data_IF_533814596628
#
_entry.id   IF_533814596628
#
_cell.length_a   1.000
_cell.length_b   1.000
_cell.length_c   1.000
_cell.angle_alpha   90.00
_cell.angle_beta   90.00
_cell.angle_gamma   90.00
#
_symmetry.space_group_name_H-M   'P 1'
#
loop_
_entity.id
_entity.type
_entity.pdbx_description
1 polymer ?
#
# COMPACT_ATOMS: atom_id res chain seq x y z
N UNK A 1 6.14 29.83 16.21
CA UNK A 1 6.07 30.34 15.39
C UNK A 1 5.33 32.05 16.10
N UNK A 2 5.87 33.02 16.28
CA UNK A 2 5.37 34.23 16.54
C UNK A 2 4.89 35.07 15.38
N UNK A 3 4.11 35.29 15.68
CA UNK A 3 3.28 36.40 14.59
C UNK A 3 3.92 37.89 14.46
N UNK A 4 5.63 37.90 15.46
CA UNK A 4 6.54 38.99 15.51
C UNK A 4 7.37 38.44 14.36
N UNK A 5 7.75 37.92 13.48
CA UNK A 5 8.38 37.07 12.43
C UNK A 5 7.71 37.86 11.05
N UNK A 6 6.29 38.21 11.36
CA UNK A 6 6.02 38.47 10.12
C UNK A 6 5.50 39.68 9.33
N UNK A 7 6.90 40.73 9.48
CA UNK A 7 7.27 41.62 8.92
C UNK A 7 7.74 41.86 7.21
N UNK A 8 7.79 42.65 6.59
CA UNK A 8 8.26 42.82 5.70
C UNK A 8 10.00 41.68 5.17
N UNK A 9 10.68 41.04 5.95
CA UNK A 9 11.41 39.42 6.27
C UNK A 9 11.08 38.63 5.80
N UNK A 10 9.51 38.48 6.16
CA UNK A 10 8.73 36.83 5.85
C UNK A 10 8.41 36.78 4.42
N UNK A 11 7.98 38.13 3.72
CA UNK A 11 7.40 38.42 2.30
C UNK A 11 8.54 38.20 1.71
N UNK A 12 9.65 38.27 1.69
CA UNK A 12 10.95 38.12 1.05
C UNK A 12 10.76 36.46 1.12
N UNK A 13 11.34 36.22 2.43
CA UNK A 13 10.91 34.33 2.32
C UNK A 13 10.13 33.45 1.97
N UNK A 14 9.26 34.34 1.61
CA UNK A 14 8.18 33.68 0.67
C UNK A 14 8.30 33.67 -0.75
N UNK A 15 9.01 34.63 -1.44
CA UNK A 15 8.62 35.10 -2.63
C UNK A 15 8.73 33.47 -3.35
N UNK A 16 9.61 32.68 -3.24
CA UNK A 16 9.80 31.38 -3.89
C UNK A 16 8.43 30.94 -3.98
N UNK A 17 7.96 30.66 -2.23
CA UNK A 17 6.94 29.56 -1.98
C UNK A 17 5.38 30.14 -3.10
N UNK A 18 5.28 31.66 -2.99
CA UNK A 18 4.10 32.01 -4.07
C UNK A 18 4.40 32.27 -5.02
N UNK A 19 5.79 32.39 -5.96
CA UNK A 19 5.60 32.02 -7.45
C UNK A 19 6.07 33.75 -7.32
N UNK A 20 6.42 34.82 -7.10
CA UNK A 20 6.46 35.70 -7.26
C UNK A 20 7.26 36.24 -8.55
N UNK A 21 7.03 37.01 -9.62
CA UNK A 21 8.17 36.98 -10.33
C UNK A 21 9.19 37.58 -10.50
N UNK A 22 10.11 36.86 -10.94
CA UNK A 22 11.67 37.15 -10.50
C UNK A 22 12.58 36.53 -9.28
N UNK A 23 11.17 35.47 -9.16
CA UNK A 23 11.87 34.51 -7.80
C UNK A 23 12.78 33.30 -8.56
N UNK A 24 13.74 32.78 -7.97
CA UNK A 24 14.62 31.99 -8.44
C UNK A 24 14.05 30.74 -7.75
N UNK A 25 14.50 29.32 -8.18
CA UNK A 25 13.91 28.09 -7.70
C UNK A 25 14.79 27.95 -6.47
N UNK A 26 14.75 26.98 -5.02
CA UNK A 26 15.37 26.90 -4.75
C UNK A 26 14.97 25.44 -4.01
N UNK A 27 16.48 24.44 -4.24
CA UNK A 27 15.96 22.75 -4.14
C UNK A 27 15.18 22.93 -2.90
N UNK A 28 14.62 22.33 -1.79
CA UNK A 28 13.94 21.69 -0.69
C UNK A 28 14.99 20.55 -0.36
N UNK A 29 15.56 20.65 1.01
CA UNK A 29 16.07 19.59 1.27
C UNK A 29 15.35 18.34 1.82
N UNK A 30 14.22 18.33 1.93
CA UNK A 30 13.40 16.91 2.12
C UNK A 30 13.69 16.17 1.17
N UNK A 31 13.35 17.06 -0.19
CA UNK A 31 13.31 16.28 -1.27
C UNK A 31 14.88 15.17 -1.77
N UNK A 32 15.81 16.10 -0.95
CA UNK A 32 17.61 14.62 -1.21
C UNK A 32 17.22 13.98 -0.14
N UNK A 33 17.13 14.55 0.93
CA UNK A 33 16.68 13.46 2.14
C UNK A 33 15.73 12.10 1.59
N UNK A 34 14.69 12.56 0.61
CA UNK A 34 13.93 10.95 0.44
C UNK A 34 14.52 10.47 -0.96
N UNK A 35 15.51 11.18 -1.82
CA UNK A 35 16.30 10.72 -2.97
C UNK A 35 17.45 9.96 -2.26
N UNK A 36 17.81 10.10 -1.09
CA UNK A 36 18.83 9.51 -0.75
C UNK A 36 18.34 8.25 0.19
N UNK A 37 17.46 8.71 1.17
CA UNK A 37 16.53 7.29 1.74
C UNK A 37 16.16 6.14 0.88
N UNK A 38 15.35 6.67 0.03
CA UNK A 38 15.42 5.53 -1.42
C UNK A 38 16.48 4.74 -2.04
N UNK A 39 17.50 5.46 -2.38
CA UNK A 39 18.34 5.31 -3.36
C UNK A 39 19.35 4.12 -1.95
N UNK A 40 19.26 4.41 -0.71
CA UNK A 40 19.73 3.85 -0.15
C UNK A 40 18.97 2.37 0.33
N UNK A 41 18.01 2.75 0.53
CA UNK A 41 16.90 1.10 0.50
C UNK A 41 17.11 0.54 -0.69
N UNK A 42 17.47 0.68 -1.56
CA UNK A 42 17.22 0.35 -3.41
C UNK A 42 18.94 0.28 -3.25
N UNK A 43 19.53 -0.08 -2.59
CA UNK A 43 21.33 -0.40 -2.76
C UNK A 43 22.03 0.67 -3.83
N UNK A 44 21.67 1.53 -3.63
CA UNK A 44 22.39 2.54 -4.63
C UNK A 44 23.77 2.91 -4.17
N UNK A 45 24.91 3.36 -5.16
CA UNK A 45 25.68 4.13 -4.56
C UNK A 45 25.07 5.40 -4.82
N UNK A 46 24.89 6.52 -3.60
CA UNK A 46 25.04 7.67 -3.64
C UNK A 46 26.09 8.51 -3.76
N UNK A 47 26.15 9.33 -4.82
CA UNK A 47 26.88 10.48 -5.75
C UNK A 47 26.94 11.58 -5.09
N UNK A 48 27.88 11.74 -4.07
CA UNK A 48 28.40 12.88 -3.38
C UNK A 48 28.46 14.37 -3.96
N UNK A 49 28.21 14.15 -5.28
CA UNK A 49 28.21 15.55 -6.10
C UNK A 49 26.99 15.51 -6.72
N UNK A 50 26.12 16.39 -6.76
CA UNK A 50 25.23 15.91 -8.17
C UNK A 50 24.74 17.40 -8.64
N UNK A 51 24.23 17.56 -9.47
CA UNK A 51 23.79 18.70 -10.58
C UNK A 51 21.96 18.66 -10.86
N UNK A 52 21.58 19.86 -10.67
CA UNK A 52 20.46 20.00 -11.25
C UNK A 52 20.88 20.82 -13.01
N UNK A 53 19.94 19.79 -14.01
CA UNK A 53 20.64 20.18 -15.78
C UNK A 53 18.93 20.88 -16.13
N UNK A 54 18.49 21.82 -17.02
CA UNK A 54 17.61 22.05 -17.37
C UNK A 54 17.09 20.96 -18.90
N UNK A 55 16.09 20.60 -18.65
CA UNK A 55 15.47 19.59 -20.09
C UNK A 55 14.81 21.01 -20.61
N UNK A 56 15.03 21.15 -21.55
CA UNK A 56 14.22 22.38 -22.62
C UNK A 56 12.98 21.62 -23.64
N UNK A 57 12.02 21.93 -23.13
CA UNK A 57 11.25 21.48 -24.05
C UNK A 57 9.82 22.21 -24.31
N UNK A 58 8.90 23.01 -25.02
CA UNK A 58 7.74 23.36 -25.60
C UNK A 58 6.88 22.58 -25.41
N UNK A 59 5.76 22.67 -24.17
CA UNK A 59 4.65 21.52 -24.15
C UNK A 59 3.44 22.72 -23.14
N UNK A 60 2.29 22.67 -23.11
CA UNK A 60 1.40 23.50 -22.48
C UNK A 60 1.50 23.31 -20.97
N UNK A 61 1.68 21.94 -20.41
CA UNK A 61 1.68 22.04 -19.21
C UNK A 61 3.41 22.43 -18.70
N UNK A 62 4.30 22.67 -19.42
CA UNK A 62 5.32 23.25 -18.92
C UNK A 62 5.88 24.75 -19.22
N UNK A 63 5.37 25.47 -18.40
CA UNK A 63 4.83 26.95 -18.41
C UNK A 63 6.30 27.70 -18.63
N UNK A 64 7.18 27.20 -17.82
CA UNK A 64 8.61 27.61 -18.13
C UNK A 64 9.54 27.36 -19.32
N UNK A 65 8.90 26.20 -20.13
CA UNK A 65 9.49 25.85 -21.02
C UNK A 65 10.68 25.01 -21.28
N UNK A 66 10.63 24.81 -19.92
CA UNK A 66 12.20 23.52 -19.71
C UNK A 66 11.81 22.92 -18.11
N UNK A 67 11.89 21.65 -17.92
CA UNK A 67 11.91 21.03 -16.81
C UNK A 67 13.17 20.44 -15.96
N UNK A 68 13.22 21.00 -14.53
CA UNK A 68 14.49 20.96 -13.59
C UNK A 68 14.58 19.52 -13.54
N UNK A 69 15.53 18.82 -13.63
CA UNK A 69 15.88 17.53 -14.20
C UNK A 69 17.55 16.99 -13.45
N UNK A 70 17.87 15.98 -13.71
CA UNK A 70 18.93 15.57 -13.59
C UNK A 70 19.75 14.25 -14.54
N UNK A 71 20.22 14.56 -15.23
CA UNK A 71 20.96 13.94 -16.80
C UNK A 71 22.20 13.65 -16.35
N UNK A 72 23.22 14.36 -16.10
CA UNK A 72 24.98 14.16 -16.13
C UNK A 72 24.94 13.11 -14.75
N UNK A 73 24.80 13.79 -13.94
CA UNK A 73 24.98 13.96 -12.47
C UNK A 73 23.85 13.68 -11.18
N UNK A 74 22.97 12.10 -11.66
CA UNK A 74 21.94 12.05 -11.13
C UNK A 74 22.33 11.75 -9.36
N UNK A 75 21.60 12.01 -8.35
CA UNK A 75 21.66 11.21 -6.90
C UNK A 75 22.35 10.13 -7.07
N UNK A 76 21.84 9.30 -7.09
CA UNK A 76 22.16 7.78 -7.33
C UNK A 76 22.20 7.07 -8.19
N UNK A 77 23.00 5.99 -8.44
CA UNK A 77 23.49 5.11 -9.55
C UNK A 77 23.86 3.40 -8.98
N UNK A 78 23.85 2.48 -9.78
CA UNK A 78 23.73 1.11 -9.92
C UNK A 78 23.64 0.68 -8.80
N UNK A 79 21.96 0.57 -8.50
CA UNK A 79 21.32 -0.11 -7.20
C UNK A 79 20.84 -1.49 -8.00
N UNK A 80 20.30 -1.76 -6.87
CA UNK A 80 19.44 -2.98 -7.11
C UNK A 80 18.07 -3.01 -6.17
N UNK A 81 17.26 -4.19 -6.26
CA UNK A 81 16.35 -4.68 -5.74
C UNK A 81 16.35 -6.66 -5.99
N UNK A 82 15.61 -6.81 -4.68
CA UNK A 82 15.58 -8.44 -4.95
C UNK A 82 13.70 -8.85 -5.30
N UNK A 83 13.79 -9.12 -5.99
CA UNK A 83 12.02 -9.60 -6.20
C UNK A 83 11.77 -10.70 -6.28
N UNK A 84 10.73 -11.45 -6.00
CA UNK A 84 10.02 -12.86 -5.56
C UNK A 84 8.62 -12.65 -6.70
N UNK A 85 8.76 -13.49 -7.04
CA UNK A 85 7.25 -13.45 -8.36
C UNK A 85 6.43 -14.21 -7.43
N UNK A 86 4.70 -14.11 -8.03
CA UNK A 86 3.92 -14.85 -7.28
C UNK A 86 4.42 -16.46 -7.88
N UNK A 87 5.20 -16.98 -8.37
CA UNK A 87 5.17 -18.31 -9.17
C UNK A 87 6.41 -18.97 -8.67
N UNK A 88 6.86 -17.68 -7.49
CA UNK A 88 8.22 -17.99 -6.58
C UNK A 88 9.38 -17.75 -7.32
N UNK A 89 10.07 -17.35 -7.99
CA UNK A 89 11.06 -17.05 -9.18
C UNK A 89 11.78 -15.52 -8.02
N UNK A 90 12.97 -15.59 -8.12
CA UNK A 90 13.58 -14.80 -7.37
C UNK A 90 14.96 -14.30 -8.02
N UNK A 91 14.72 -13.20 -8.13
CA UNK A 91 15.30 -12.76 -9.43
C UNK A 91 16.13 -11.02 -8.41
N UNK A 92 17.12 -10.56 -9.13
CA UNK A 92 17.86 -9.23 -8.52
C UNK A 92 17.55 -8.57 -10.03
N UNK A 93 17.08 -7.16 -9.69
CA UNK A 93 17.09 -6.27 -10.76
C UNK A 93 17.26 -4.74 -11.02
N UNK A 94 18.61 -5.08 -11.55
CA UNK A 94 19.31 -4.00 -11.36
C UNK A 94 18.86 -2.47 -11.46
N UNK A 95 18.91 -1.00 -10.74
CA UNK A 95 18.61 -0.01 -10.83
C UNK A 95 19.99 1.04 -11.49
N UNK A 96 19.44 1.40 -12.59
CA UNK A 96 20.72 2.18 -13.43
C UNK A 96 20.81 3.59 -12.67
N UNK A 97 19.71 4.01 -12.42
CA UNK A 97 19.68 5.50 -11.78
C UNK A 97 18.75 6.06 -10.76
N UNK A 98 18.86 6.68 -9.89
CA UNK A 98 17.65 7.57 -8.99
C UNK A 98 17.89 9.19 -9.53
N UNK A 99 17.10 9.69 -10.22
CA UNK A 99 17.40 11.08 -10.17
C UNK A 99 16.22 11.87 -9.62
N UNK A 100 16.73 13.31 -9.21
CA UNK A 100 15.43 14.21 -8.73
C UNK A 100 14.95 15.27 -10.10
N UNK A 101 13.48 15.29 -10.16
CA UNK A 101 13.13 16.80 -11.34
C UNK A 101 11.52 16.95 -10.49
N UNK A 102 11.41 17.80 -11.44
CA UNK A 102 10.11 18.67 -11.03
C UNK A 102 9.15 18.01 -11.95
N UNK A 103 7.87 18.01 -11.56
CA UNK A 103 6.77 17.50 -11.91
C UNK A 103 5.87 18.62 -13.28
N UNK A 104 5.61 18.32 -14.57
CA UNK A 104 4.84 19.08 -15.13
C UNK A 104 3.26 18.85 -14.54
N UNK A 105 2.61 19.89 -15.17
CA UNK A 105 1.17 20.51 -14.70
C UNK A 105 0.76 19.17 -15.70
N UNK A 106 -0.69 18.95 -15.69
CA UNK A 106 -1.57 17.71 -16.21
C UNK A 106 -2.38 18.75 -17.76
N UNK A 107 -2.85 17.66 -18.53
CA UNK A 107 -3.37 18.38 -19.99
C UNK A 107 -4.66 17.17 -19.88
N UNK A 108 -5.76 17.84 -19.45
CA UNK A 108 -7.11 17.06 -19.48
C UNK A 108 -7.76 17.89 -21.11
N UNK A 109 -7.87 16.64 -22.04
CA UNK A 109 -8.48 16.55 -23.17
C UNK A 109 -9.79 16.62 -23.13
N UNK A 110 -10.75 17.57 -23.35
CA UNK A 110 -12.49 18.14 -23.83
C UNK A 110 -12.10 16.90 -24.98
N UNK A 111 -13.61 15.71 -24.49
CA UNK A 111 -13.95 14.81 -25.80
C UNK A 111 -14.98 15.46 -26.44
N UNK A 112 -15.48 16.62 -26.26
CA UNK A 112 -17.08 17.53 -26.38
C UNK A 112 -16.18 18.33 -27.26
N UNK A 113 -15.42 19.28 -27.13
CA UNK A 113 -15.22 20.23 -27.60
C UNK A 113 -13.29 20.38 -28.14
N UNK A 114 -13.06 20.67 -28.78
CA UNK A 114 -11.62 20.55 -29.42
C UNK A 114 -11.12 21.86 -28.93
N UNK A 115 -10.60 21.44 -27.79
CA UNK A 115 -9.93 22.06 -26.33
C UNK A 115 -9.11 21.05 -25.78
N UNK A 116 -7.99 21.57 -24.80
CA UNK A 116 -7.54 21.26 -23.73
C UNK A 116 -7.29 22.10 -22.61
N UNK A 117 -7.82 22.02 -21.37
CA UNK A 117 -7.38 22.30 -20.79
C UNK A 117 -6.21 21.86 -19.70
N UNK A 118 -5.57 22.71 -19.07
CA UNK A 118 -4.21 22.71 -18.51
C UNK A 118 -4.31 23.05 -17.24
N UNK A 119 -4.12 22.24 -16.29
CA UNK A 119 -4.08 22.13 -14.60
C UNK A 119 -2.50 22.13 -14.32
N UNK A 120 -2.55 23.60 -13.91
CA UNK A 120 -1.04 23.64 -13.00
C UNK A 120 -1.23 23.07 -11.66
N UNK A 121 -1.63 22.66 -10.83
CA UNK A 121 -1.38 22.05 -9.45
C UNK A 121 -0.57 21.19 -8.91
N UNK A 122 -0.41 20.32 -10.29
CA UNK A 122 1.18 19.57 -9.91
C UNK A 122 2.71 20.62 -10.35
N UNK A 123 2.52 21.16 -10.79
CA UNK A 123 3.79 21.41 -11.55
C UNK A 123 4.74 21.84 -10.54
N UNK A 124 5.94 22.33 -10.87
CA UNK A 124 6.83 22.28 -10.24
C UNK A 124 6.96 21.24 -8.43
N UNK A 125 6.23 20.48 -8.33
CA UNK A 125 6.26 19.50 -7.47
C UNK A 125 7.48 18.32 -7.49
N UNK A 126 8.18 17.92 -6.52
CA UNK A 126 9.42 17.31 -6.72
C UNK A 126 8.96 15.78 -7.24
N UNK A 127 9.88 15.08 -8.07
CA UNK A 127 9.84 14.16 -8.37
C UNK A 127 11.00 13.39 -8.44
N UNK A 128 10.95 11.53 -8.01
CA UNK A 128 11.66 11.34 -8.19
C UNK A 128 11.58 10.35 -9.17
N UNK A 129 12.76 9.65 -10.55
CA UNK A 129 12.64 9.15 -11.39
C UNK A 129 13.43 7.45 -10.89
N UNK A 130 13.09 6.80 -11.15
CA UNK A 130 14.08 5.66 -10.95
C UNK A 130 14.15 4.48 -12.04
N UNK A 131 14.90 4.32 -12.76
CA UNK A 131 15.60 3.94 -13.86
C UNK A 131 15.97 2.61 -13.67
N UNK A 132 15.47 1.58 -14.06
CA UNK A 132 15.74 0.03 -14.12
C UNK A 132 16.98 -0.08 -14.98
N UNK A 133 17.89 -0.94 -14.72
CA UNK A 133 18.41 -1.78 -15.94
C UNK A 133 17.70 -2.37 -16.76
N UNK A 134 17.54 -2.92 -18.29
CA UNK A 134 16.64 -4.23 -18.73
C UNK A 134 16.63 -5.61 -18.44
N UNK A 135 16.62 -5.61 -16.74
CA UNK A 135 16.90 -7.17 -16.25
C UNK A 135 15.75 -8.23 -16.99
N UNK A 136 14.67 -7.42 -16.97
CA UNK A 136 13.01 -8.29 -16.71
C UNK A 136 12.63 -8.83 -17.89
N UNK A 137 12.26 -9.98 -17.16
CA UNK A 137 12.27 -10.70 -19.19
C UNK A 137 10.48 -11.06 -18.71
N UNK A 138 9.27 -10.61 -18.08
CA UNK A 138 7.90 -11.08 -17.91
C UNK A 138 7.70 -10.26 -16.74
N UNK A 139 5.90 -9.77 -17.64
CA UNK A 139 4.84 -8.74 -16.94
C UNK A 139 5.10 -9.23 -15.43
N UNK A 140 5.37 -10.54 -15.45
CA UNK A 140 5.03 -10.97 -13.71
C UNK A 140 6.44 -9.98 -12.91
N UNK A 141 7.75 -10.13 -13.74
CA UNK A 141 8.64 -9.76 -12.96
C UNK A 141 8.53 -7.92 -12.72
N UNK A 142 7.94 -7.23 -13.52
CA UNK A 142 7.69 -6.03 -13.97
C UNK A 142 6.76 -6.28 -12.92
N UNK A 143 5.49 -6.34 -12.54
CA UNK A 143 4.93 -6.51 -11.32
C UNK A 143 5.38 -6.45 -9.96
N UNK A 144 6.02 -7.56 -9.89
CA UNK A 144 6.39 -7.89 -8.53
C UNK A 144 7.71 -6.33 -8.51
N UNK A 145 8.68 -6.02 -9.26
CA UNK A 145 9.42 -4.92 -9.05
C UNK A 145 8.82 -3.49 -8.73
N UNK A 146 7.67 -3.59 -9.65
CA UNK A 146 7.16 -1.95 -9.16
C UNK A 146 6.24 -2.42 -7.60
N UNK A 147 6.30 -3.58 -7.35
CA UNK A 147 5.33 -3.45 -5.99
C UNK A 147 6.55 -3.59 -4.99
N UNK A 148 7.45 -4.31 -4.85
CA UNK A 148 8.80 -4.01 -4.69
C UNK A 148 8.85 -2.23 -3.91
N UNK A 149 9.43 -2.24 -5.24
CA UNK A 149 9.28 -0.34 -5.01
C UNK A 149 8.25 0.13 -4.62
N UNK A 150 7.16 0.23 -4.67
CA UNK A 150 6.18 1.10 -4.04
C UNK A 150 6.13 0.63 -2.68
N UNK A 151 6.03 -0.93 -1.99
CA UNK A 151 6.20 -0.52 -0.45
C UNK A 151 7.58 -0.12 -0.01
N UNK A 152 9.00 -0.42 -0.64
CA UNK A 152 10.16 0.91 0.08
C UNK A 152 9.37 2.19 -0.03
N UNK A 153 9.25 2.78 -0.85
CA UNK A 153 8.54 4.17 -0.98
C UNK A 153 7.45 4.46 0.39
N UNK A 154 6.78 3.66 0.45
CA UNK A 154 5.52 3.98 1.21
C UNK A 154 6.38 3.60 2.27
N UNK A 155 6.66 2.52 2.61
CA UNK A 155 7.52 2.29 4.29
C UNK A 155 8.29 3.74 4.79
N UNK A 156 9.01 4.20 3.90
CA UNK A 156 10.09 5.10 3.89
C UNK A 156 9.20 6.77 3.98
N UNK A 157 8.01 6.70 4.11
CA UNK A 157 7.19 7.74 3.91
C UNK A 157 7.42 8.76 2.33
N UNK A 158 7.83 8.57 1.48
CA UNK A 158 8.74 9.52 0.19
C UNK A 158 6.95 9.50 -0.41
N UNK A 159 6.02 8.98 -0.58
CA UNK A 159 5.14 8.91 -1.50
C UNK A 159 3.92 8.59 -0.95
N UNK A 160 3.10 8.13 -1.15
CA UNK A 160 2.00 7.42 -1.01
C UNK A 160 1.72 5.88 -2.21
N UNK A 161 2.20 6.57 -2.92
CA UNK A 161 2.50 5.50 -4.56
C UNK A 161 1.04 5.36 -4.95
N UNK A 162 0.11 6.19 -4.94
CA UNK A 162 -1.18 5.84 -5.75
C UNK A 162 -0.95 5.95 -7.41
N UNK A 163 -1.22 5.14 -8.21
CA UNK A 163 -0.91 5.13 -9.32
C UNK A 163 -2.54 5.69 -10.22
N UNK A 164 -3.40 5.62 -9.67
CA UNK A 164 -5.12 6.12 -10.16
C UNK A 164 -4.53 8.05 -9.88
N UNK A 165 -4.29 7.99 -8.62
CA UNK A 165 -3.97 9.16 -8.47
C UNK A 165 -2.67 10.31 -9.10
N UNK A 166 -2.09 9.47 -9.85
CA UNK A 166 -0.78 10.02 -10.20
C UNK A 166 0.54 10.19 -9.55
N UNK A 167 0.54 9.87 -8.17
CA UNK A 167 1.78 9.76 -7.22
C UNK A 167 2.68 8.71 -7.36
N UNK A 168 2.51 7.92 -8.28
CA UNK A 168 3.10 7.04 -8.58
C UNK A 168 2.75 6.67 -10.22
N UNK A 169 3.81 6.60 -11.48
CA UNK A 169 3.73 5.99 -12.57
C UNK A 169 4.84 5.18 -13.07
N UNK A 170 4.40 4.64 -14.16
CA UNK A 170 5.44 3.51 -14.96
C UNK A 170 5.24 4.18 -16.23
N UNK A 171 6.47 4.17 -16.72
CA UNK A 171 6.74 4.12 -18.66
C UNK A 171 7.52 2.87 -18.43
N UNK A 172 6.77 1.89 -19.48
CA UNK A 172 7.44 0.65 -20.17
C UNK A 172 8.22 0.50 -21.23
N UNK A 173 9.48 0.78 -20.86
CA UNK A 173 10.33 0.23 -22.50
C UNK A 173 10.26 -1.20 -22.76
N UNK A 174 9.72 -1.71 -23.63
CA UNK A 174 9.70 -3.20 -23.93
C UNK A 174 10.60 -3.31 -25.48
N UNK A 175 11.31 -4.35 -25.72
CA UNK A 175 11.52 -4.83 -26.63
C UNK A 175 11.71 -6.63 -26.85
N UNK A 176 11.47 -6.96 -28.23
CA UNK A 176 11.41 -8.20 -28.14
C UNK A 176 12.78 -8.57 -29.54
N UNK A 177 13.67 -9.85 -28.66
CA UNK A 177 14.33 -10.41 -29.45
C UNK A 177 14.35 -11.76 -29.84
N UNK A 178 15.08 -12.87 -30.92
CA UNK A 178 14.87 -14.21 -30.73
C UNK A 178 15.90 -14.67 -29.06
N UNK A 179 15.47 -16.11 -28.71
CA UNK A 179 16.35 -16.47 -27.99
C UNK A 179 17.24 -16.75 -27.91
N UNK A 180 18.31 -16.15 -26.94
CA UNK A 180 20.07 -16.48 -27.27
C UNK A 180 20.22 -15.09 -28.15
N UNK A 181 19.66 -14.33 -28.64
CA UNK A 181 19.87 -13.29 -29.44
C UNK A 181 21.01 -12.27 -28.30
N UNK A 182 22.16 -11.76 -28.65
CA UNK A 182 23.23 -10.78 -27.26
C UNK A 182 22.88 -9.55 -27.57
N UNK A 183 22.23 -9.00 -28.53
CA UNK A 183 21.36 -7.89 -28.93
C UNK A 183 20.16 -7.62 -29.02
N UNK A 184 19.93 -6.65 -27.80
CA UNK A 184 18.13 -6.21 -27.58
C UNK A 184 18.05 -5.70 -29.04
N UNK A 185 16.24 -6.16 -29.31
CA UNK A 185 15.45 -5.62 -30.32
C UNK A 185 15.22 -4.22 -30.43
N UNK A 186 14.20 -3.58 -31.16
CA UNK A 186 14.03 -2.25 -31.26
C UNK A 186 13.02 -2.07 -30.47
N UNK A 187 13.50 -1.12 -29.42
CA UNK A 187 12.03 -0.81 -28.35
C UNK A 187 10.82 0.30 -28.79
N UNK A 188 10.13 -0.21 -27.69
CA UNK A 188 8.52 0.97 -27.88
C UNK A 188 8.53 1.06 -26.05
N UNK A 189 8.16 2.47 -26.08
CA UNK A 189 7.71 2.89 -24.87
C UNK A 189 6.11 3.34 -24.78
N UNK A 190 5.73 2.32 -23.49
CA UNK A 190 4.61 2.25 -23.53
C UNK A 190 3.91 3.27 -22.24
N UNK A 191 2.97 4.30 -22.73
CA UNK A 191 2.30 5.27 -21.78
C UNK A 191 0.82 4.93 -21.44
N UNK A 192 0.36 5.97 -19.88
CA UNK A 192 -0.80 5.75 -19.86
C UNK A 192 -1.09 4.42 -19.36
N UNK A 193 -0.08 3.71 -17.98
CA UNK A 193 -0.63 2.56 -17.16
C UNK A 193 -1.03 2.95 -16.26
N UNK A 194 -2.41 2.65 -16.09
CA UNK A 194 -3.03 3.15 -14.61
C UNK A 194 -3.03 2.60 -13.59
N UNK A 195 -2.40 1.10 -13.94
CA UNK A 195 -2.80 0.02 -12.69
C UNK A 195 -1.74 -0.93 -13.51
N UNK A 196 -1.10 -1.89 -11.89
CA UNK A 196 -0.57 -2.95 -12.40
C UNK A 196 -1.02 -3.73 -13.67
N UNK A 197 -2.37 -4.16 -12.92
CA UNK A 197 -3.28 -4.66 -14.34
C UNK A 197 -2.86 -4.34 -15.74
N UNK A 198 -2.97 -3.18 -16.07
CA UNK A 198 -3.18 -2.32 -17.27
C UNK A 198 -1.72 -2.70 -17.72
N UNK A 199 -0.54 -2.54 -17.03
CA UNK A 199 0.79 -2.21 -17.23
C UNK A 199 1.31 -4.01 -17.87
N UNK A 200 0.57 -5.05 -17.07
CA UNK A 200 0.81 -6.22 -17.03
C UNK A 200 0.10 -6.47 -18.62
N UNK A 201 -0.98 -6.37 -19.05
CA UNK A 201 -1.62 -6.02 -20.10
C UNK A 201 -1.17 -5.46 -21.13
N UNK A 202 -0.46 -4.39 -21.18
CA UNK A 202 0.09 -3.39 -22.19
C UNK A 202 1.58 -3.91 -22.32
N UNK A 203 2.19 -4.67 -21.34
CA UNK A 203 3.22 -5.69 -21.90
C UNK A 203 3.28 -7.09 -22.44
N UNK A 204 2.47 -7.61 -22.44
CA UNK A 204 1.57 -8.84 -23.14
C UNK A 204 1.25 -8.40 -24.75
N UNK A 205 0.21 -7.37 -24.81
CA UNK A 205 -0.37 -6.82 -26.05
C UNK A 205 0.73 -6.21 -26.99
N UNK A 206 1.75 -5.26 -26.52
CA UNK A 206 2.89 -4.99 -26.96
C UNK A 206 3.65 -6.25 -27.71
N UNK A 207 4.10 -6.74 -26.31
CA UNK A 207 5.06 -8.38 -27.06
C UNK A 207 4.26 -9.05 -28.17
N UNK A 208 3.44 -9.29 -28.04
CA UNK A 208 2.23 -10.03 -29.14
C UNK A 208 2.83 -9.23 -30.50
N UNK A 209 2.11 -7.97 -30.48
CA UNK A 209 2.55 -6.99 -31.43
C UNK A 209 3.61 -6.87 -32.19
N UNK A 210 4.68 -7.04 -31.39
CA UNK A 210 6.21 -7.01 -32.17
C UNK A 210 6.20 -8.35 -32.59
N UNK A 211 5.73 -9.28 -31.68
CA UNK A 211 6.58 -11.26 -32.83
C UNK A 211 5.55 -10.89 -34.00
N UNK A 212 4.76 -10.63 -33.59
CA UNK A 212 3.94 -10.49 -34.97
C UNK A 212 4.60 -9.76 -36.53
N UNK A 213 4.57 -8.88 -36.02
CA UNK A 213 5.34 -7.74 -36.47
C UNK A 213 7.08 -8.67 -37.16
N UNK A 214 7.33 -8.94 -36.49
CA UNK A 214 9.02 -10.08 -36.86
C UNK A 214 8.75 -11.16 -38.02
N UNK A 215 7.84 -11.51 -37.46
CA UNK A 215 6.88 -13.18 -38.28
C UNK A 215 7.20 -12.53 -39.25
N UNK A 216 6.45 -11.55 -39.82
CA UNK A 216 5.70 -11.02 -40.70
C UNK A 216 6.73 -10.62 -41.63
N UNK A 217 8.08 -10.56 -40.67
CA UNK A 217 8.99 -9.86 -41.36
C UNK A 217 9.05 -8.19 -42.18
N UNK A 218 8.32 -7.58 -41.18
CA UNK A 218 8.55 -6.37 -40.38
C UNK A 218 9.49 -6.19 -39.30
N UNK A 219 9.88 -4.72 -39.79
CA UNK A 219 10.53 -4.31 -38.18
C UNK A 219 9.80 -3.03 -37.53
N UNK A 220 9.88 -3.16 -36.43
CA UNK A 220 9.74 -2.79 -35.34
C UNK A 220 9.94 -1.21 -35.17
N UNK A 221 9.26 -0.30 -34.86
CA UNK A 221 9.80 1.11 -35.26
C UNK A 221 9.84 1.64 -33.66
N UNK A 222 10.96 2.08 -33.67
CA UNK A 222 11.15 3.21 -32.29
C UNK A 222 10.19 4.16 -32.30
N UNK A 223 9.25 3.90 -31.18
CA UNK A 223 7.96 4.85 -31.07
C UNK A 223 7.57 4.74 -29.66
N UNK A 224 6.75 6.25 -29.16
CA UNK A 224 6.10 5.90 -27.97
C UNK A 224 4.55 5.64 -28.62
N UNK A 225 3.94 4.61 -27.33
CA UNK A 225 2.78 4.18 -27.59
C UNK A 225 1.66 4.31 -26.45
N UNK A 226 0.35 5.18 -26.72
CA UNK A 226 -0.41 4.75 -25.74
C UNK A 226 -1.22 3.68 -25.53
N UNK A 227 -1.12 3.11 -23.93
CA UNK A 227 -2.33 1.81 -23.90
C UNK A 227 -3.35 2.61 -23.94
N UNK A 228 -4.37 1.68 -24.40
CA UNK A 228 -5.77 1.89 -24.60
C UNK A 228 -6.62 0.52 -23.66
N UNK A 229 -6.35 0.90 -22.55
CA UNK A 229 -7.25 -0.85 -21.68
C UNK A 229 -8.27 -1.57 -21.94
N UNK A 230 -9.32 -0.20 -22.28
CA UNK A 230 -10.54 -1.25 -23.00
C UNK A 230 -10.51 -1.72 -24.44
N UNK A 231 -9.58 -1.68 -25.19
CA UNK A 231 -9.50 -2.09 -26.46
C UNK A 231 -8.19 -3.26 -26.42
N UNK A 232 -7.74 -3.20 -25.31
CA UNK A 232 -6.66 -3.94 -25.23
C UNK A 232 -5.50 -4.03 -26.34
N UNK A 233 -5.63 -2.51 -26.44
CA UNK A 233 -4.40 -2.34 -27.87
C UNK A 233 -3.48 -0.99 -27.11
N UNK A 234 -2.86 -1.05 -28.39
CA UNK A 234 -1.95 0.44 -28.49
C UNK A 234 -1.63 0.99 -29.43
N UNK A 235 -1.26 2.49 -29.38
CA UNK A 235 -1.45 3.43 -30.36
C UNK A 235 -0.40 4.46 -30.99
N UNK A 236 0.38 4.15 -32.01
CA UNK A 236 1.19 5.42 -31.67
C UNK A 236 1.24 6.26 -31.61
N UNK A 237 1.80 7.27 -30.65
CA UNK A 237 1.76 8.94 -30.18
C UNK A 237 2.62 9.69 -30.89
N UNK A 238 3.89 9.54 -31.24
CA UNK A 238 4.87 9.71 -32.15
C UNK A 238 6.29 8.94 -32.49
N UNK A 239 6.86 8.79 -33.55
CA UNK A 239 7.95 8.10 -34.17
C UNK A 239 9.09 9.10 -33.47
N UNK A 240 10.76 8.61 -33.82
CA UNK A 240 11.66 8.47 -33.43
C UNK A 240 12.00 10.14 -34.21
N UNK A 241 11.66 10.05 -35.15
CA UNK A 241 11.97 11.38 -36.06
C UNK A 241 11.16 12.83 -35.42
N UNK A 242 10.38 12.69 -34.58
CA UNK A 242 10.13 13.69 -33.42
C UNK A 242 10.60 13.92 -32.34
N UNK A 243 11.65 12.82 -32.45
CA UNK A 243 12.21 12.89 -31.21
C UNK A 243 12.89 14.63 -30.93
N UNK A 244 12.32 15.11 -29.50
CA UNK A 244 13.27 16.72 -29.30
C UNK A 244 14.61 16.27 -28.93
N UNK A 245 15.12 17.17 -29.32
CA UNK A 245 17.08 16.97 -28.64
C UNK A 245 16.46 18.26 -27.50
N UNK A 246 16.25 17.51 -26.10
CA UNK A 246 16.22 18.48 -25.14
C UNK A 246 16.99 19.75 -24.80
N UNK A 247 18.11 19.55 -25.53
CA UNK A 247 19.41 20.53 -25.11
C UNK A 247 19.62 20.56 -24.22
N UNK A 248 19.93 19.54 -23.21
CA UNK A 248 20.37 19.73 -21.96
C UNK A 248 21.72 20.70 -21.62
N UNK A 249 21.53 21.18 -20.03
CA UNK A 249 22.68 21.86 -20.12
C UNK A 249 22.58 22.36 -18.32
N UNK A 250 23.39 22.80 -17.56
CA UNK A 250 23.33 22.78 -16.40
C UNK A 250 22.61 24.08 -15.72
N UNK A 251 21.93 23.95 -14.98
CA UNK A 251 20.62 25.05 -14.18
C UNK A 251 21.64 26.25 -13.95
N UNK A 252 21.28 26.93 -14.42
CA UNK A 252 22.53 28.26 -13.71
C UNK A 252 21.85 28.86 -12.04
N UNK A 253 20.65 28.60 -11.88
CA UNK A 253 19.81 28.99 -10.81
C UNK A 253 20.09 28.17 -9.58
N UNK A 254 20.71 26.53 -9.81
CA UNK A 254 20.48 25.70 -8.85
C UNK A 254 22.12 25.44 -8.49
N UNK A 255 23.01 25.50 -7.56
CA UNK A 255 23.99 25.21 -6.84
C UNK A 255 24.09 23.53 -6.84
N UNK A 256 25.25 23.26 -7.19
CA UNK A 256 25.46 21.88 -6.47
C UNK A 256 25.33 21.40 -5.86
N UNK A 257 24.87 20.00 -5.47
CA UNK A 257 24.67 19.47 -4.24
C UNK A 257 25.74 18.74 -3.34
N UNK A 258 26.44 19.35 -2.95
CA UNK A 258 27.17 18.34 -1.66
C UNK A 258 26.46 17.64 -0.94
N UNK A 259 26.76 16.28 -1.28
CA UNK A 259 26.56 14.79 0.05
C UNK A 259 27.40 14.74 0.70
N UNK A 260 27.43 15.37 1.98
CA UNK A 260 28.74 14.89 3.37
C UNK A 260 28.34 13.10 3.47
N UNK A 261 29.32 11.93 3.98
CA UNK A 261 29.55 11.04 4.87
C UNK A 261 28.32 11.21 5.42
N UNK A 262 28.53 12.25 6.66
CA UNK A 262 27.90 12.39 7.71
C UNK A 262 26.04 12.42 7.04
N UNK A 263 25.90 13.18 6.13
CA UNK A 263 24.42 13.55 5.63
C UNK A 263 23.89 11.95 5.55
N UNK A 264 24.70 11.23 4.79
CA UNK A 264 24.39 9.82 3.98
C UNK A 264 23.98 8.96 5.67
N UNK A 265 25.18 9.02 6.70
CA UNK A 265 24.94 8.29 8.12
C UNK A 265 23.60 8.69 8.31
N UNK A 266 23.12 10.04 8.43
CA UNK A 266 22.32 10.50 9.30
C UNK A 266 20.88 10.05 8.49
N UNK A 267 20.61 10.20 7.43
CA UNK A 267 19.69 9.39 6.90
C UNK A 267 19.20 8.10 7.08
N UNK A 268 20.52 7.26 6.99
CA UNK A 268 20.48 5.81 7.03
C UNK A 268 19.68 5.55 8.41
N UNK A 269 20.71 6.10 9.17
CA UNK A 269 20.34 5.68 10.69
C UNK A 269 18.38 6.46 10.97
N UNK A 270 17.82 7.22 10.17
CA UNK A 270 16.75 7.44 10.18
C UNK A 270 15.57 6.66 9.68
N UNK A 271 16.03 5.74 8.72
CA UNK A 271 14.74 4.74 7.77
C UNK A 271 14.42 4.10 9.11
N UNK A 272 12.85 3.79 8.90
CA UNK A 272 12.44 2.60 9.80
C UNK A 272 13.13 1.45 8.89
N UNK A 273 12.76 0.11 9.71
CA UNK A 273 12.42 -0.92 9.39
C UNK A 273 11.33 -1.40 7.72
N UNK A 274 12.74 -2.07 6.96
CA UNK A 274 11.22 -2.16 6.04
C UNK A 274 10.45 -3.76 5.98
N UNK A 275 9.37 -3.81 5.11
CA UNK A 275 8.78 -4.66 5.13
C UNK A 275 9.78 -6.50 4.84
N UNK A 276 10.53 -6.07 4.23
CA UNK A 276 11.44 -7.45 4.83
C UNK A 276 12.20 -7.91 6.10
N UNK A 277 12.70 -6.97 6.62
CA UNK A 277 12.98 -7.12 8.18
C UNK A 277 11.78 -6.79 9.47
N UNK A 278 10.87 -6.65 8.67
CA UNK A 278 9.56 -6.27 9.47
C UNK A 278 9.04 -8.08 9.55
N UNK A 279 9.17 -8.92 7.94
CA UNK A 279 8.73 -9.85 7.82
C UNK A 279 9.57 -10.80 9.32
N UNK A 280 10.81 -10.34 9.29
CA UNK A 280 11.67 -11.78 9.51
C UNK A 280 11.41 -11.08 10.87
N UNK A 281 11.22 -10.42 12.03
CA UNK A 281 11.34 -9.47 12.80
C UNK A 281 9.32 -10.60 13.41
N UNK A 282 8.91 -10.37 12.84
CA UNK A 282 7.19 -11.06 13.37
C UNK A 282 7.37 -12.25 13.05
N UNK A 283 8.26 -12.96 12.29
CA UNK A 283 8.28 -14.36 12.39
C UNK A 283 9.11 -14.65 13.88
N UNK A 284 9.89 -14.30 14.32
CA UNK A 284 11.17 -14.40 15.33
C UNK A 284 10.52 -13.84 16.55
N UNK A 285 9.90 -12.84 16.93
CA UNK A 285 9.48 -12.36 17.77
C UNK A 285 8.19 -12.55 18.35
N UNK A 286 7.14 -12.69 17.06
CA UNK A 286 5.85 -12.88 17.76
C UNK A 286 5.16 -14.13 17.10
N UNK A 287 6.42 -14.76 16.78
CA UNK A 287 5.97 -16.56 16.31
C UNK A 287 4.98 -16.95 15.29
N UNK A 288 4.56 -15.32 14.63
CA UNK A 288 3.84 -15.79 13.34
C UNK A 288 4.24 -16.35 12.59
N UNK A 289 3.29 -17.14 11.47
CA UNK A 289 3.55 -17.30 10.51
C UNK A 289 4.04 -16.90 9.45
N UNK A 290 4.41 -17.27 8.19
CA UNK A 290 5.40 -16.60 7.11
C UNK A 290 4.33 -15.67 6.47
N UNK A 291 2.97 -16.92 6.13
CA UNK A 291 1.97 -15.88 5.50
C UNK A 291 1.60 -14.77 6.08
N UNK A 292 0.86 -15.05 7.67
CA UNK A 292 0.40 -13.40 8.35
C UNK A 292 1.65 -12.67 8.28
N UNK A 293 2.93 -12.89 8.54
CA UNK A 293 3.87 -11.93 8.60
C UNK A 293 3.54 -11.18 7.25
N UNK A 294 3.89 -11.49 5.77
CA UNK A 294 3.53 -11.23 4.66
C UNK A 294 1.75 -10.09 4.17
N UNK A 295 1.31 -10.56 4.60
CA UNK A 295 -0.24 -10.11 4.62
C UNK A 295 -0.22 -9.12 5.81
N UNK A 296 -0.04 -8.79 6.93
CA UNK A 296 0.13 -7.44 7.89
C UNK A 296 0.91 -6.45 7.21
N UNK A 297 2.03 -7.03 6.32
CA UNK A 297 3.00 -6.31 6.18
C UNK A 297 3.34 -5.71 4.41
N UNK A 298 2.11 -5.85 4.12
CA UNK A 298 1.52 -5.66 2.36
C UNK A 298 1.49 -4.19 2.84
N UNK A 299 0.95 -3.39 3.61
CA UNK A 299 0.56 -2.23 3.85
C UNK A 299 1.65 -1.86 4.80
N UNK A 300 1.84 -0.49 4.91
CA UNK A 300 2.77 0.22 6.09
C UNK A 300 1.96 0.72 7.48
N UNK A 301 0.44 0.65 7.01
CA UNK A 301 -0.58 1.39 7.77
C UNK A 301 -1.20 0.35 8.71
N UNK A 302 -1.23 -1.03 7.81
CA UNK A 302 -1.56 -2.57 8.36
C UNK A 302 -0.83 -2.62 9.52
N UNK A 303 0.75 -2.50 9.36
CA UNK A 303 1.81 -2.82 10.06
C UNK A 303 2.14 -2.34 11.00
N UNK A 304 1.79 -0.95 10.80
CA UNK A 304 1.93 0.14 11.97
C UNK A 304 0.58 0.08 12.85
N UNK A 305 -0.50 -0.32 12.89
CA UNK A 305 -1.99 -1.16 13.30
C UNK A 305 -1.35 -2.01 14.22
N UNK A 306 -1.05 -3.00 13.71
CA UNK A 306 -0.14 -4.26 13.87
C UNK A 306 0.38 -4.35 15.66
N UNK A 307 1.54 -3.66 14.84
CA UNK A 307 2.75 -2.99 15.75
C UNK A 307 2.12 -2.42 17.05
N UNK A 308 1.31 -1.47 17.06
CA UNK A 308 0.44 -0.75 17.89
C UNK A 308 -0.47 -1.11 18.95
N UNK A 309 -1.20 -2.22 18.12
CA UNK A 309 -2.00 -2.93 18.79
C UNK A 309 -1.67 -3.99 19.71
N UNK A 310 -0.47 -4.50 19.69
CA UNK A 310 0.63 -5.60 20.24
C UNK A 310 1.32 -5.05 21.03
N UNK A 311 1.90 -3.98 20.58
CA UNK A 311 2.27 -2.90 21.99
C UNK A 311 1.55 -2.77 23.01
N UNK A 312 0.39 -2.65 23.14
CA UNK A 312 -0.67 -2.00 24.02
C UNK A 312 -1.26 -3.32 24.71
N UNK A 313 -1.81 -4.52 24.06
CA UNK A 313 -2.35 -5.23 24.24
C UNK A 313 -1.75 -6.60 24.88
N UNK A 314 -0.22 -6.83 24.26
CA UNK A 314 0.91 -7.64 24.58
C UNK A 314 0.29 -8.85 23.83
N UNK A 315 -0.43 -9.11 23.13
CA UNK A 315 -0.67 -10.24 22.21
C UNK A 315 -1.19 -10.22 20.76
N UNK A 316 0.16 -10.83 20.38
CA UNK A 316 0.76 -10.50 18.75
C UNK A 316 -0.45 -11.06 18.27
N UNK A 317 -0.59 -12.28 18.50
CA UNK A 317 -1.40 -13.54 17.60
C UNK A 317 -2.58 -12.96 17.69
N UNK A 318 -3.42 -12.59 18.78
CA UNK A 318 -4.94 -12.02 18.61
C UNK A 318 -5.21 -11.01 17.69
N UNK A 319 -4.16 -9.70 18.38
CA UNK A 319 -3.61 -8.83 17.00
C UNK A 319 -3.65 -9.03 15.32
N UNK A 320 -2.86 -10.33 15.52
CA UNK A 320 -3.08 -10.74 13.86
C UNK A 320 -4.09 -11.21 13.52
N UNK A 321 -4.78 -12.07 14.34
CA UNK A 321 -6.28 -12.65 14.08
C UNK A 321 -7.60 -11.42 13.87
N UNK A 322 -7.32 -10.76 14.56
CA UNK A 322 -8.15 -9.53 14.51
C UNK A 322 -8.48 -8.85 12.93
N UNK A 323 -6.89 -8.60 12.58
CA UNK A 323 -6.93 -7.45 11.46
C UNK A 323 -6.95 -8.70 10.38
N UNK A 324 -6.58 -10.02 10.26
CA UNK A 324 -6.10 -10.51 9.29
C UNK A 324 -7.64 -11.35 8.58
N UNK A 325 -8.60 -11.48 9.82
CA UNK A 325 -9.96 -11.94 9.75
C UNK A 325 -10.56 -10.93 9.33
N UNK A 326 -10.65 -10.20 10.48
CA UNK A 326 -11.95 -9.42 10.78
C UNK A 326 -12.21 -8.04 10.35
N UNK A 327 -11.14 -6.99 10.41
CA UNK A 327 -10.37 -5.89 9.38
C UNK A 327 -10.96 -6.25 8.02
N UNK A 328 -10.01 -7.28 7.50
CA UNK A 328 -10.14 -7.53 6.00
C UNK A 328 -11.13 -7.80 5.82
N UNK A 329 -11.95 -8.82 6.07
CA UNK A 329 -13.45 -9.14 5.64
C UNK A 329 -14.30 -7.31 5.65
N UNK A 330 -14.19 -6.66 7.02
CA UNK A 330 -15.03 -5.32 6.62
C UNK A 330 -14.31 -4.35 5.54
N UNK A 331 -13.17 -4.46 5.35
CA UNK A 331 -12.21 -3.78 3.92
C UNK A 331 -12.89 -4.22 2.91
N UNK A 332 -12.74 -5.21 2.73
CA UNK A 332 -13.96 -6.20 1.42
C UNK A 332 -14.98 -5.93 1.07
N UNK A 333 -15.74 -5.67 2.52
CA UNK A 333 -17.19 -5.41 2.47
C UNK A 333 -17.79 -3.82 1.88
N UNK A 334 -16.78 -3.27 2.27
CA UNK A 334 -16.64 -1.84 2.20
C UNK A 334 -15.72 -1.02 0.76
N UNK A 335 -15.17 -1.79 0.33
CA UNK A 335 -14.37 -1.72 -0.86
C UNK A 335 -12.75 -0.60 -0.47
N UNK A 336 -12.71 -0.94 0.61
CA UNK A 336 -11.52 0.24 1.44
C UNK A 336 -10.37 -0.77 0.92
N UNK A 337 -9.68 0.28 0.96
CA UNK A 337 -7.69 -0.16 0.87
C UNK A 337 -7.43 -0.21 2.85
N UNK A 338 -6.15 -0.89 2.91
CA UNK A 338 -5.42 -0.76 4.06
C UNK A 338 -5.12 0.67 4.82
N UNK A 339 -4.94 1.93 3.72
CA UNK A 339 -4.80 2.67 4.30
C UNK A 339 -5.89 3.87 4.54
N UNK A 340 -7.13 3.42 4.46
CA UNK A 340 -8.23 4.06 4.50
C UNK A 340 -8.96 3.70 6.02
N UNK A 341 -8.48 2.35 6.92
CA UNK A 341 -8.81 2.25 8.58
C UNK A 341 -8.55 3.66 9.11
N UNK A 342 -9.30 3.99 10.01
CA UNK A 342 -9.14 5.00 10.29
C UNK A 342 -9.82 4.42 12.18
N UNK A 343 -9.19 3.88 12.87
CA UNK A 343 -9.54 3.71 14.28
C UNK A 343 -8.34 3.13 15.01
N UNK A 344 -8.58 3.59 16.11
CA UNK A 344 -7.78 3.65 17.35
C UNK A 344 -7.47 2.57 17.75
N UNK A 345 -5.95 2.14 17.71
CA UNK A 345 -5.14 0.78 18.25
C UNK A 345 -5.46 0.64 19.14
N UNK A 346 -5.88 1.61 20.94
CA UNK A 346 -5.99 1.47 21.84
C UNK A 346 -7.60 0.82 22.20
N UNK A 347 -8.53 1.38 21.49
CA UNK A 347 -9.94 -0.32 21.00
C UNK A 347 -9.71 -1.33 20.96
N UNK A 348 -9.22 -1.25 19.71
CA UNK A 348 -8.67 -2.64 19.37
C UNK A 348 -7.83 -3.69 20.94
N UNK A 349 -6.79 -3.00 21.30
CA UNK A 349 -6.25 -3.24 22.08
C UNK A 349 -6.91 -3.66 23.62
N UNK A 350 -8.14 -2.49 23.67
CA UNK A 350 -8.86 -2.99 25.08
C UNK A 350 -10.14 -4.20 24.53
N UNK A 351 -10.48 -4.04 23.23
CA UNK A 351 -11.03 -5.50 22.98
C UNK A 351 -10.31 -6.56 23.26
N UNK A 352 -9.12 -6.16 22.87
CA UNK A 352 -8.20 -8.20 23.29
C UNK A 352 -8.34 -8.16 24.38
N UNK A 353 -8.21 -7.61 24.99
CA UNK A 353 -8.04 -7.56 26.64
C UNK A 353 -9.67 -8.05 27.21
N UNK A 354 -10.66 -7.20 26.83
CA UNK A 354 -11.49 -7.80 27.52
C UNK A 354 -12.21 -9.34 26.83
N UNK A 355 -12.05 -10.01 25.83
CA UNK A 355 -11.97 -11.10 25.65
C UNK A 355 -10.98 -12.09 26.53
N UNK A 356 -9.69 -11.32 26.32
CA UNK A 356 -8.73 -12.20 27.67
C UNK A 356 -9.42 -12.41 29.21
N UNK A 357 -9.93 -11.15 29.19
CA UNK A 357 -10.59 -11.30 30.46
C UNK A 357 -11.81 -11.81 30.92
N UNK A 358 -12.10 -12.39 30.06
CA UNK A 358 -13.93 -12.88 29.93
C UNK A 358 -14.83 -11.88 30.27
N UNK A 359 -14.94 -10.92 30.12
CA UNK A 359 -15.79 -9.79 29.92
C UNK A 359 -16.57 -9.90 28.64
N UNK A 360 -16.15 -10.04 27.83
CA UNK A 360 -16.92 -10.46 26.62
C UNK A 360 -16.69 -11.76 25.84
N UNK A 361 -17.14 -12.55 25.35
CA UNK A 361 -17.09 -13.69 24.36
C UNK A 361 -16.75 -13.33 22.85
N UNK A 362 -16.10 -14.02 22.10
CA UNK A 362 -15.02 -13.63 20.97
C UNK A 362 -16.46 -13.57 20.18
N UNK A 363 -17.99 -13.86 20.14
CA UNK A 363 -19.27 -13.27 19.59
C UNK A 363 -19.37 -12.07 19.78
N UNK A 364 -19.42 -11.66 20.48
CA UNK A 364 -20.13 -10.25 21.15
C UNK A 364 -19.17 -9.22 20.75
N UNK A 365 -17.50 -9.89 20.38
CA UNK A 365 -16.36 -9.12 20.45
C UNK A 365 -16.25 -8.71 18.99
N UNK A 366 -16.84 -9.62 17.94
CA UNK A 366 -16.97 -9.05 16.94
C UNK A 366 -17.72 -7.80 16.49
N UNK A 367 -19.18 -8.23 17.02
CA UNK A 367 -20.18 -7.04 16.75
C UNK A 367 -19.20 -5.84 17.80
N UNK A 368 -18.80 -5.74 18.83
CA UNK A 368 -18.14 -4.73 18.98
C UNK A 368 -16.75 -3.90 18.09
N UNK A 369 -16.28 -4.87 17.27
CA UNK A 369 -14.97 -4.88 16.88
C UNK A 369 -15.71 -3.93 15.16
N UNK A 370 -17.00 -4.13 14.65
CA UNK A 370 -17.22 -3.90 13.77
C UNK A 370 -17.70 -2.60 13.74
N UNK A 371 -17.98 -1.70 15.49
CA UNK A 371 -18.38 -0.48 15.71
C UNK A 371 -16.85 0.35 15.87
N UNK A 372 -15.92 -0.25 16.19
CA UNK A 372 -14.64 0.28 16.28
C UNK A 372 -14.11 0.74 15.11
N UNK A 373 -14.95 -0.50 13.83
CA UNK A 373 -13.99 -0.06 12.74
C UNK A 373 -14.67 0.60 12.02
N UNK A 374 -16.07 0.87 12.49
CA UNK A 374 -16.66 2.11 11.56
C UNK A 374 -16.85 3.32 11.86
N UNK A 375 -16.79 3.48 13.32
CA UNK A 375 -17.09 4.76 13.87
C UNK A 375 -15.91 4.67 15.57
N UNK A 376 -14.88 4.10 15.50
CA UNK A 376 -13.85 4.45 16.15
C UNK A 376 -14.41 4.19 17.89
N UNK A 377 -15.84 3.76 17.84
CA UNK A 377 -16.33 3.56 19.23
C UNK A 377 -15.56 2.85 20.22
N UNK A 378 -15.22 3.92 21.53
CA UNK A 378 -14.71 3.18 22.73
C UNK A 378 -15.70 1.52 23.19
N UNK A 379 -14.81 0.80 23.00
CA UNK A 379 -15.29 -0.98 23.43
C UNK A 379 -15.91 -0.90 25.18
N UNK A 380 -15.13 -0.07 25.99
CA UNK A 380 -15.64 -0.32 26.93
C UNK A 380 -17.25 0.43 27.25
N UNK A 381 -16.99 1.69 26.42
CA UNK A 381 -18.74 2.19 27.29
C UNK A 381 -19.45 1.68 26.14
N UNK A 382 -19.19 1.18 24.73
CA UNK A 382 -20.39 0.22 23.80
C UNK A 382 -20.66 -0.77 24.94
N UNK A 383 -19.77 -1.75 25.33
CA UNK A 383 -19.91 -2.87 26.40
C UNK A 383 -20.76 -2.43 27.19
N UNK A 384 -20.71 -1.51 27.73
CA UNK A 384 -21.61 -0.86 29.41
C UNK A 384 -22.91 -0.71 28.59
N UNK A 385 -23.07 0.01 27.79
CA UNK A 385 -24.17 1.12 27.01
C UNK A 385 -25.22 -0.23 26.67
N UNK A 386 -24.64 -1.25 26.01
CA UNK A 386 -25.37 -2.15 25.27
C UNK A 386 -25.53 -3.25 25.99
N UNK A 387 -25.30 -3.19 27.71
CA UNK A 387 -25.05 -4.22 28.04
C UNK A 387 -24.88 -6.09 28.10
N UNK A 388 -23.25 -5.81 27.48
CA UNK A 388 -23.30 -7.16 26.31
C UNK A 388 -22.04 -8.01 26.75
N UNK A 389 -21.96 -7.49 28.31
CA UNK A 389 -20.62 -8.25 30.16
C UNK A 389 -21.47 -9.69 29.49
N UNK A 390 -20.52 -10.56 29.67
CA UNK A 390 -20.82 -11.77 30.18
C UNK A 390 -21.70 -12.04 31.25
N UNK A 391 -22.78 -12.87 30.98
CA UNK A 391 -23.78 -13.45 32.25
C UNK A 391 -23.04 -14.39 32.95
N UNK A 392 -22.09 -14.27 34.44
CA UNK A 392 -21.69 -15.13 34.95
C UNK A 392 -22.37 -16.18 36.14
N UNK A 393 -23.62 -15.11 36.19
CA UNK A 393 -24.62 -15.58 37.02
C UNK A 393 -25.19 -17.00 37.04
N UNK A 394 -24.62 -18.10 37.62
CA UNK A 394 -25.05 -19.55 36.97
C UNK A 394 -26.82 -19.69 37.42
N UNK A 395 -27.07 -19.01 38.13
CA UNK A 395 -28.84 -19.23 38.52
C UNK A 395 -29.60 -19.00 37.43
N UNK A 396 -29.23 -17.50 36.88
CA UNK A 396 -29.68 -17.04 35.57
C UNK A 396 -29.67 -17.66 34.29
N UNK A 397 -28.67 -18.48 34.11
CA UNK A 397 -28.29 -19.43 32.88
C UNK A 397 -29.11 -20.63 33.06
N UNK A 398 -28.74 -21.62 34.61
CA UNK A 398 -29.53 -22.10 34.69
C UNK A 398 -31.30 -22.36 34.24
N UNK A 399 -31.53 -20.87 34.70
CA UNK A 399 -33.21 -21.16 34.95
C UNK A 399 -33.45 -20.59 33.02
N UNK A 400 -32.29 -20.58 32.10
CA UNK A 400 -33.14 -20.08 30.45
C UNK A 400 -32.42 -21.07 30.20
N UNK A 401 -31.72 -22.16 30.80
CA UNK A 401 -31.26 -23.25 30.11
C UNK A 401 -32.90 -24.38 30.08
N UNK A 402 -33.24 -24.17 31.09
CA UNK A 402 -34.65 -25.08 31.66
C UNK A 402 -35.49 -24.52 30.83
N UNK A 403 -35.86 -22.98 30.76
CA UNK A 403 -36.54 -22.76 30.28
C UNK A 403 -37.02 -23.27 28.20
N UNK A 404 -35.12 -22.75 28.08
CA UNK A 404 -35.17 -23.18 26.56
C UNK A 404 -35.18 -25.22 26.75
N UNK A 405 -35.13 -25.83 27.48
CA UNK A 405 -35.17 -27.66 27.19
C UNK A 405 -36.90 -27.71 27.42
N UNK A 406 -37.59 -26.84 28.28
CA UNK A 406 -39.25 -26.70 28.20
C UNK A 406 -39.49 -26.70 26.94
N UNK A 407 -39.52 -25.95 26.54
CA UNK A 407 -39.70 -25.00 25.21
C UNK A 407 -39.23 -26.10 23.63
N UNK A 408 -38.42 -27.18 23.85
CA UNK A 408 -37.82 -27.82 22.86
C UNK A 408 -37.81 -29.99 23.39
N UNK A 409 -38.92 -30.35 23.75
CA UNK A 409 -39.23 -31.46 24.65
C UNK A 409 -38.64 -32.46 23.33
N UNK A 410 -38.93 -32.42 22.47
CA UNK A 410 -38.60 -33.24 21.62
C UNK A 410 -37.12 -33.30 21.53
N UNK A 411 -36.09 -32.41 21.54
CA UNK A 411 -34.96 -32.14 21.32
C UNK A 411 -34.07 -32.98 22.62
N UNK A 412 -34.68 -32.47 24.15
CA UNK A 412 -34.39 -33.07 25.24
C UNK A 412 -34.67 -34.92 24.94
N UNK A 413 -35.65 -35.51 24.37
CA UNK A 413 -36.10 -36.89 24.14
C UNK A 413 -35.09 -37.20 23.40
N UNK A 414 -34.64 -36.74 22.02
CA UNK A 414 -33.66 -37.33 21.02
C UNK A 414 -32.17 -37.29 21.84
N UNK A 415 -32.08 -36.28 22.46
CA UNK A 415 -30.77 -36.93 23.16
C UNK A 415 -30.11 -37.73 24.54
N UNK A 416 -31.76 -37.79 24.65
CA UNK A 416 -32.11 -39.18 25.89
C UNK A 416 -31.98 -40.48 25.26
N UNK A 417 -32.55 -40.76 23.58
CA UNK A 417 -32.52 -41.01 22.50
C UNK A 417 -30.95 -41.98 21.96
N UNK A 418 -30.20 -41.10 22.67
CA UNK A 418 -28.89 -40.61 22.21
C UNK A 418 -28.04 -40.51 20.68
N UNK A 419 -29.11 -39.36 20.19
CA UNK A 419 -28.97 -38.29 19.62
C UNK A 419 -27.94 -37.32 20.02
N UNK A 420 -26.98 -37.39 19.63
CA UNK A 420 -25.98 -36.13 20.36
C UNK A 420 -25.76 -34.93 20.11
N UNK A 421 -26.53 -35.09 18.79
CA UNK A 421 -26.41 -33.64 18.02
C UNK A 421 -27.67 -32.68 18.42
N UNK A 422 -28.48 -33.36 18.90
CA UNK A 422 -29.58 -32.52 19.64
C UNK A 422 -29.05 -31.73 21.03
N UNK A 423 -27.88 -32.16 22.00
CA UNK A 423 -27.38 -31.04 22.23
C UNK A 423 -26.91 -29.79 21.97
N UNK A 424 -26.25 -30.36 21.20
CA UNK A 424 -25.87 -28.67 19.97
C UNK A 424 -26.52 -27.92 19.94
N UNK A 425 -27.77 -28.02 19.41
CA UNK A 425 -29.38 -27.62 19.51
C UNK A 425 -29.75 -26.63 20.63
N UNK A 426 -30.24 -27.50 21.91
CA UNK A 426 -30.65 -26.68 23.13
C UNK A 426 -29.10 -25.92 23.04
N UNK A 427 -28.05 -25.89 23.27
CA UNK A 427 -26.70 -25.07 23.50
C UNK A 427 -26.82 -24.05 22.38
N UNK A 428 -27.39 -24.20 21.32
CA UNK A 428 -27.58 -23.00 20.11
C UNK A 428 -28.79 -22.12 20.65
N UNK A 429 -29.91 -22.56 21.15
CA UNK A 429 -31.13 -22.39 21.43
C UNK A 429 -31.18 -21.15 22.74
N UNK A 430 -30.54 -22.00 24.03
CA UNK A 430 -29.31 -20.98 25.15
C UNK A 430 -28.95 -19.56 24.25
N UNK A 431 -27.84 -19.90 23.85
CA UNK A 431 -27.14 -19.12 23.20
C UNK A 431 -27.87 -17.92 22.75
N UNK A 432 -28.67 -17.61 22.06
CA UNK A 432 -29.63 -17.61 21.14
C UNK A 432 -30.41 -16.83 22.24
N UNK A 433 -31.10 -17.19 23.23
CA UNK A 433 -31.89 -16.21 24.16
C UNK A 433 -31.23 -15.85 25.35
N UNK A 434 -30.39 -16.20 25.46
CA UNK A 434 -29.16 -14.94 25.94
C UNK A 434 -28.46 -13.93 25.19
N UNK A 435 -29.10 -13.60 23.87
CA UNK A 435 -28.46 -12.99 22.69
C UNK A 435 -26.61 -13.03 22.77
N UNK A 436 -26.43 -14.33 23.08
CA UNK A 436 -24.96 -14.69 23.04
C UNK A 436 -24.47 -14.37 24.34
N UNK A 437 -24.55 -14.04 24.99
CA UNK A 437 -24.40 -12.91 26.10
C UNK A 437 -23.46 -14.29 27.26
N UNK A 438 -23.55 -15.27 27.13
CA UNK A 438 -23.28 -16.27 28.13
C UNK A 438 -22.19 -17.03 27.89
N UNK A 439 -21.16 -17.44 28.31
CA UNK A 439 -20.05 -18.30 28.45
C UNK A 439 -20.84 -19.65 27.18
N UNK A 440 -20.26 -20.06 26.71
CA UNK A 440 -20.81 -20.96 25.96
C UNK A 440 -20.24 -22.72 26.37
N UNK A 441 -19.00 -22.62 27.30
CA UNK A 441 -18.43 -23.62 27.95
C UNK A 441 -19.35 -23.84 29.75
N UNK A 442 -19.97 -22.96 30.03
CA UNK A 442 -20.91 -22.79 31.00
C UNK A 442 -22.03 -23.48 30.63
N UNK A 443 -22.16 -23.05 29.31
CA UNK A 443 -24.19 -23.81 29.11
C UNK A 443 -23.56 -24.92 28.56
N UNK A 444 -22.59 -25.40 27.65
CA UNK A 444 -22.75 -26.64 27.54
C UNK A 444 -22.48 -27.79 28.76
N UNK A 445 -21.78 -27.26 29.93
CA UNK A 445 -22.07 -27.77 30.67
C UNK A 445 -23.39 -27.85 31.15
N UNK A 446 -24.31 -26.88 32.13
CA UNK A 446 -25.43 -26.89 32.50
C UNK A 446 -26.12 -27.61 31.73
N UNK A 447 -26.14 -27.48 30.26
CA UNK A 447 -27.22 -28.48 29.46
C UNK A 447 -26.99 -29.98 30.07
N UNK A 448 -25.39 -29.74 29.34
CA UNK A 448 -25.17 -31.90 30.00
C UNK A 448 -25.87 -31.58 31.52
N UNK A 449 -25.37 -31.31 32.44
CA UNK A 449 -26.07 -31.37 33.69
C UNK A 449 -27.90 -31.95 34.05
N UNK A 450 -27.99 -31.01 33.11
CA UNK A 450 -29.78 -30.77 33.21
C UNK A 450 -30.23 -32.16 32.64
N UNK A 451 -29.95 -32.31 31.71
CA UNK A 451 -29.78 -33.27 30.86
C UNK A 451 -29.25 -34.56 31.35
N UNK A 452 -28.45 -35.05 31.83
CA UNK A 452 -27.99 -35.91 32.73
C UNK A 452 -29.27 -36.53 34.06
N UNK A 453 -30.01 -35.04 34.55
CA UNK A 453 -29.84 -35.23 36.31
C UNK A 453 -31.87 -35.40 36.33
N UNK A 454 -32.44 -35.73 35.11
CA UNK A 454 -33.69 -36.23 34.96
C UNK A 454 -34.75 -35.31 35.78
N UNK A 455 -34.58 -33.94 36.26
CA UNK A 455 -35.64 -32.89 36.43
C UNK A 455 -35.46 -31.75 35.69
N UNK A 456 -36.74 -31.88 34.59
CA UNK A 456 -36.88 -30.95 33.78
C UNK A 456 -38.54 -30.68 34.05
#
# INVERSE_FOLDING_TARGET
>A
DSSTSRGLGDVYKRQVCTGMPGSLPVLNKQVVEYALAVGLAANCRINQYCKFDRKNYFYPDNPQNYQISQLYLPVCRDGWVDIETESGLKKRVGIHEIHMEEDAGKLIHDEWEDCSLVDYNRSGVPLIEIVSEPDMRSAEEVIAYLEKLRLIIQYLGASDCKLQEGSMRADVNLSVREAGAPEFGTRTEMKNLNSFKAIARAIEGERRRQIELLEEGRQVIQETRRWDDNKESSKAMRSKEDAQDYRYFPDPDLVPVVISDEWIARVKARQPELRTEKIARYKEEYGLPEYDARLLTSSKHMADIFEETTRLSGRPKEASNWLMVEAMRLMKEQEMEPEDMEFSTSHLAALIRMVENNIINRTVAKTVFEEIFRHDADPEAYVEENGLKVVKDEGALRDTVKAVMAANPQSVEDYRNGREKAMGFLVGQTMKAMKGKADPSMVNQLVRELLAGGDV
#
